data_IF_655279994062
#
_entry.id   IF_655279994062
#
_cell.length_a   1.000
_cell.length_b   1.000
_cell.length_c   1.000
_cell.angle_alpha   90.00
_cell.angle_beta   90.00
_cell.angle_gamma   90.00
#
_symmetry.space_group_name_H-M   'P 1'
#
loop_
_entity.id
_entity.type
_entity.pdbx_description
1 polymer ?
#
# COMPACT_ATOMS: atom_id res chain seq x y z
N UNK A 1 -10.36 2.71 2.95
CA UNK A 1 -9.61 3.75 3.20
C UNK A 1 -8.81 4.92 2.49
N UNK A 2 -8.81 6.56 2.94
CA UNK A 2 -8.10 7.22 1.76
C UNK A 2 -6.60 7.32 2.31
N UNK A 3 -5.54 7.32 1.04
CA UNK A 3 -4.41 7.29 1.47
C UNK A 3 -3.71 8.84 0.90
N UNK A 4 -2.76 9.39 1.52
CA UNK A 4 -2.65 10.93 0.77
C UNK A 4 -0.96 10.32 1.81
N UNK A 5 0.33 11.05 0.65
CA UNK A 5 1.51 11.60 0.99
C UNK A 5 1.83 12.87 0.77
N UNK A 6 1.93 13.77 1.80
CA UNK A 6 2.24 14.85 1.45
C UNK A 6 3.38 15.29 1.33
N UNK A 7 4.30 14.75 1.71
CA UNK A 7 5.47 14.97 1.55
C UNK A 7 6.43 13.69 2.52
N UNK A 8 7.87 13.46 1.69
CA UNK A 8 8.81 11.93 1.28
C UNK A 8 7.60 11.27 0.08
N UNK A 9 8.75 9.72 0.28
CA UNK A 9 8.31 8.30 -0.08
C UNK A 9 6.85 8.40 -0.34
N UNK A 10 6.00 7.84 -1.15
CA UNK A 10 4.79 7.79 -1.35
C UNK A 10 4.20 6.30 -1.02
N UNK A 11 2.95 5.72 -0.94
CA UNK A 11 3.19 4.47 -0.48
C UNK A 11 2.89 3.52 -1.63
N UNK A 12 3.42 2.70 -1.03
CA UNK A 12 3.30 1.42 -2.80
C UNK A 12 2.50 0.09 -2.75
N UNK A 13 1.75 0.08 -4.17
CA UNK A 13 0.79 -1.40 -4.07
C UNK A 13 0.96 -1.85 -5.04
N UNK A 14 0.40 -3.41 -5.05
CA UNK A 14 0.95 -4.06 -5.93
C UNK A 14 -0.41 -4.33 -6.55
N UNK A 15 -0.79 -5.32 -8.19
CA UNK A 15 -1.46 -5.67 -8.45
C UNK A 15 -2.16 -7.31 -7.80
N UNK A 16 -3.32 -7.27 -8.18
CA UNK A 16 -3.82 -9.08 -7.81
C UNK A 16 -2.96 -10.14 -7.79
N UNK A 17 -2.33 -10.67 -7.57
CA UNK A 17 -1.90 -12.24 -8.05
C UNK A 17 -0.15 -11.70 -8.01
N UNK A 18 0.30 -10.76 -8.02
CA UNK A 18 1.68 -10.54 -7.37
C UNK A 18 2.26 -11.07 -6.53
N UNK A 19 1.57 -10.86 -4.95
CA UNK A 19 1.72 -11.71 -3.83
C UNK A 19 0.71 -12.99 -3.65
N UNK A 20 1.33 -13.87 -2.88
CA UNK A 20 0.60 -15.22 -2.37
C UNK A 20 -0.15 -14.43 -1.09
N UNK A 21 -1.34 -14.26 -0.63
CA UNK A 21 -1.76 -13.50 0.61
C UNK A 21 -1.63 -14.61 1.60
N UNK A 22 -1.25 -15.68 1.77
CA UNK A 22 -0.92 -16.81 2.79
C UNK A 22 0.21 -15.92 3.16
N UNK A 23 1.00 -15.68 2.61
CA UNK A 23 2.30 -15.63 3.18
C UNK A 23 2.42 -13.43 2.97
N UNK A 24 1.59 -13.14 3.82
CA UNK A 24 1.64 -11.77 3.83
C UNK A 24 1.82 -11.56 5.12
N UNK A 25 2.67 -10.51 5.89
CA UNK A 25 3.25 -9.92 6.82
C UNK A 25 5.10 -10.84 6.46
N UNK A 26 5.59 -11.79 5.65
CA UNK A 26 6.76 -12.20 5.81
C UNK A 26 7.58 -11.60 4.45
N UNK A 27 8.51 -11.01 5.24
CA UNK A 27 9.17 -10.36 4.23
C UNK A 27 10.31 -10.64 2.93
N UNK A 28 10.31 -12.30 2.99
CA UNK A 28 11.29 -12.76 2.18
C UNK A 28 9.85 -13.26 1.29
N UNK A 29 9.08 -13.09 1.37
CA UNK A 29 7.64 -13.32 0.00
C UNK A 29 7.00 -11.89 -0.39
N UNK A 30 7.93 -10.96 -0.18
CA UNK A 30 7.42 -9.88 -0.84
C UNK A 30 8.25 -9.43 -2.08
N UNK A 31 7.76 -8.75 -3.24
CA UNK A 31 7.98 -8.88 -4.42
C UNK A 31 9.05 -8.03 -4.01
N UNK A 32 9.93 -8.20 -5.22
CA UNK A 32 11.32 -7.38 -4.48
C UNK A 32 11.72 -6.54 -6.39
N UNK A 33 11.18 -6.92 -7.58
CA UNK A 33 10.76 -6.31 -8.73
C UNK A 33 10.62 -5.16 -8.75
N UNK A 34 10.82 -4.47 -9.17
CA UNK A 34 10.18 -2.78 -9.03
C UNK A 34 9.35 -2.76 -10.46
N UNK A 35 9.12 -3.68 -10.79
CA UNK A 35 8.14 -3.68 -12.39
C UNK A 35 6.69 -4.39 -11.66
N UNK A 36 6.95 -4.87 -10.76
CA UNK A 36 5.82 -5.32 -9.90
C UNK A 36 5.11 -4.54 -9.02
N UNK A 37 6.06 -3.61 -8.31
CA UNK A 37 5.61 -2.54 -7.49
C UNK A 37 5.51 -1.54 -7.91
N UNK A 38 4.43 -0.95 -7.49
CA UNK A 38 3.58 0.51 -8.12
C UNK A 38 3.63 1.63 -7.02
N UNK A 39 3.51 2.52 -7.31
CA UNK A 39 3.93 3.74 -6.25
C UNK A 39 2.79 4.73 -6.29
N UNK A 40 2.42 5.04 -5.45
CA UNK A 40 1.32 6.34 -5.39
C UNK A 40 2.38 7.71 -4.90
N UNK A 41 2.24 8.61 -5.81
CA UNK A 41 3.16 9.63 -5.75
C UNK A 41 2.97 11.03 -4.34
N UNK A 42 4.03 11.25 -4.35
CA UNK A 42 3.36 12.36 -2.93
C UNK A 42 2.25 13.17 -3.71
N UNK A 43 1.06 13.84 -2.86
CA UNK A 43 0.47 14.65 -3.12
C UNK A 43 -0.96 13.85 -3.82
N UNK A 44 -0.48 12.79 -4.31
CA UNK A 44 -2.07 12.29 -4.82
C UNK A 44 -2.33 11.55 -3.66
N UNK A 45 -3.66 11.48 -4.17
CA UNK A 45 -4.95 10.91 -3.12
C UNK A 45 -5.45 9.61 -4.07
N UNK A 46 -5.02 8.75 -2.96
CA UNK A 46 -5.62 7.41 -3.58
C UNK A 46 -7.25 6.91 -2.87
N UNK A 47 -7.52 6.45 -3.40
CA UNK A 47 -9.12 5.04 -2.09
C UNK A 47 -8.62 4.05 -2.55
N UNK A 48 -8.23 3.57 -1.37
CA UNK A 48 -8.37 1.98 -1.60
C UNK A 48 -9.38 0.51 -0.85
N UNK A 49 -10.00 0.07 -1.57
CA UNK A 49 -10.52 -0.92 -1.20
C UNK A 49 -9.87 -2.28 -0.29
N UNK A 50 -10.48 -2.35 0.94
CA UNK A 50 -10.31 -3.11 2.22
C UNK A 50 -11.17 -4.33 1.99
N UNK A 51 -11.10 -5.41 2.17
CA UNK A 51 -11.77 -6.99 2.24
C UNK A 51 -13.28 -6.35 2.78
N UNK A 52 -13.49 -5.27 3.61
CA UNK A 52 -14.31 -5.05 4.98
C UNK A 52 -15.95 -4.70 3.72
N UNK A 53 -15.10 -4.49 2.36
CA UNK A 53 -16.07 -3.86 1.25
C UNK A 53 -17.00 -5.20 0.73
N UNK A 54 -18.19 -4.64 0.83
CA UNK A 54 -19.26 -5.91 0.42
C UNK A 54 -18.78 -6.21 -1.04
N UNK A 55 -18.67 -7.81 -1.39
CA UNK A 55 -18.08 -8.22 -2.77
C UNK A 55 -16.75 -8.05 -2.82
N UNK A 56 -15.67 -7.54 -2.21
CA UNK A 56 -14.19 -7.26 -2.09
C UNK A 56 -13.81 -8.40 -0.99
N UNK A 57 -13.90 -9.35 -0.66
CA UNK A 57 -13.42 -10.50 0.86
C UNK A 57 -12.49 -10.97 0.07
N UNK A 58 -11.26 -11.10 0.94
CA UNK A 58 -9.57 -11.69 0.07
C UNK A 58 -9.32 -11.00 -0.63
N UNK A 59 -9.93 -9.79 -2.00
CA UNK A 59 -9.30 -8.78 -2.81
C UNK A 59 -8.79 -7.58 -2.10
N UNK A 60 -8.56 -7.13 -1.14
CA UNK A 60 -8.14 -5.91 -0.36
C UNK A 60 -6.60 -5.72 -1.03
N UNK A 61 -6.47 -4.56 -1.28
CA UNK A 61 -5.53 -4.06 -1.94
C UNK A 61 -4.00 -3.79 -1.02
N UNK A 62 -3.32 -4.73 -1.26
CA UNK A 62 -1.90 -4.99 -1.01
C UNK A 62 -1.23 -4.12 -1.40
N UNK A 63 -0.92 -2.49 0.24
CA UNK A 63 -0.28 -1.98 0.01
C UNK A 63 0.57 -2.28 1.30
N UNK A 64 1.83 -0.71 1.10
CA UNK A 64 2.75 -0.60 2.02
C UNK A 64 3.25 0.87 2.38
N UNK A 65 3.80 1.38 3.49
CA UNK A 65 4.93 1.95 3.18
C UNK A 65 6.13 1.92 2.83
N UNK A 66 6.73 2.19 2.17
CA UNK A 66 7.97 1.99 1.31
C UNK A 66 8.99 2.01 2.90
N UNK A 67 9.69 1.53 2.83
CA UNK A 67 11.02 1.86 3.98
C UNK A 67 12.02 2.85 3.78
N UNK A 68 11.92 3.85 4.50
CA UNK A 68 12.55 4.94 4.20
C UNK A 68 14.10 4.64 4.43
N UNK A 69 15.09 5.84 3.66
CA UNK A 69 16.88 5.80 3.80
C UNK A 69 17.07 6.72 4.46
N UNK A 70 18.32 6.59 5.19
CA UNK A 70 18.82 7.28 6.34
C UNK A 70 18.37 8.54 6.07
N UNK A 71 17.67 9.07 6.79
CA UNK A 71 17.71 10.31 7.54
C UNK A 71 16.57 11.34 6.19
N UNK A 72 15.56 10.19 5.82
CA UNK A 72 14.15 10.39 4.86
C UNK A 72 13.07 10.82 6.00
N UNK A 73 12.08 11.18 5.69
CA UNK A 73 10.74 11.39 6.72
C UNK A 73 9.78 11.70 5.43
N UNK A 74 8.38 10.92 5.94
CA UNK A 74 7.21 11.41 5.39
C UNK A 74 6.06 11.73 6.02
N UNK A 75 5.58 12.65 5.68
CA UNK A 75 4.17 12.71 6.20
C UNK A 75 3.11 12.16 5.40
N UNK A 76 1.89 11.26 6.12
CA UNK A 76 1.45 10.49 5.79
C UNK A 76 -0.08 10.86 6.03
N UNK A 77 -1.13 10.78 5.64
CA UNK A 77 -2.56 11.52 6.02
C UNK A 77 -3.28 9.88 5.59
N UNK A 78 -4.18 9.19 6.34
CA UNK A 78 -5.16 7.87 5.96
C UNK A 78 -6.38 7.79 7.25
N UNK A 79 -7.54 8.06 6.09
CA UNK A 79 -8.71 8.01 6.64
C UNK A 79 -9.38 7.11 6.47
N UNK A 80 -9.94 6.53 7.74
CA UNK A 80 -10.71 4.87 7.71
C UNK A 80 -12.19 5.27 7.79
N UNK A 81 -12.75 4.90 6.95
CA UNK A 81 -14.76 5.23 6.96
C UNK A 81 -14.96 4.13 7.55
N UNK A 82 -14.91 2.80 8.06
CA UNK A 82 -15.43 1.98 8.28
C UNK A 82 -14.45 1.10 9.47
N UNK A 83 -14.89 2.00 10.87
CA UNK A 83 -13.84 1.02 12.07
C UNK A 83 -14.94 -0.38 12.84
#
# INVERSE_FOLDING_TARGET
RLITTYGGVGSQWLHEGVMDRKQLGRLDAEPTDAAHIQQINSGDVALLKGERWHGNEGFGLIHRSPQLLRNERRLILTLDWLA
#
